data_IF_264049494916
#
_entry.id   IF_264049494916
#
_cell.length_a   1.000
_cell.length_b   1.000
_cell.length_c   1.000
_cell.angle_alpha   90.00
_cell.angle_beta   90.00
_cell.angle_gamma   90.00
#
_symmetry.space_group_name_H-M   'P 1'
#
loop_
_entity.id
_entity.type
_entity.pdbx_description
1 polymer ?
#
# COMPACT_ATOMS: atom_id res chain seq x y z
N UNK A 1 1.37 7.54 35.17
CA UNK A 1 2.10 6.69 34.59
C UNK A 1 1.26 6.68 32.69
N UNK A 2 2.48 7.28 32.13
CA UNK A 2 1.97 7.18 30.50
C UNK A 2 0.92 6.09 29.84
N UNK A 3 0.28 5.72 29.58
CA UNK A 3 -0.25 4.57 29.00
C UNK A 3 0.39 4.13 27.60
N UNK A 4 0.58 3.47 26.41
CA UNK A 4 0.66 3.18 25.36
C UNK A 4 0.25 3.52 24.41
N UNK A 5 -1.73 3.97 24.67
CA UNK A 5 -2.46 4.63 23.56
C UNK A 5 -2.08 6.15 24.08
N UNK A 6 -1.30 6.83 24.58
CA UNK A 6 -0.94 7.81 24.07
C UNK A 6 0.30 8.54 23.38
N UNK A 7 1.34 7.59 23.18
CA UNK A 7 2.00 7.49 21.89
C UNK A 7 1.08 7.44 21.19
N UNK A 8 0.03 6.14 20.34
CA UNK A 8 -0.07 6.17 19.56
C UNK A 8 -1.53 6.89 18.89
N UNK A 9 -1.94 7.58 20.20
CA UNK A 9 -2.58 9.38 19.98
C UNK A 9 -1.48 10.06 19.23
N UNK A 10 -0.76 10.42 20.03
CA UNK A 10 -0.19 11.22 19.42
C UNK A 10 0.70 11.38 18.18
N UNK A 11 1.08 10.36 17.59
CA UNK A 11 0.85 9.37 16.46
C UNK A 11 0.04 10.30 15.28
N UNK A 12 -1.32 9.48 15.57
CA UNK A 12 -2.34 9.73 14.66
C UNK A 12 -2.60 11.05 14.90
N UNK A 13 -2.24 12.29 15.59
CA UNK A 13 -2.48 13.37 15.48
C UNK A 13 -1.65 14.51 14.70
N UNK A 14 -0.05 13.65 14.55
CA UNK A 14 1.25 14.24 13.72
C UNK A 14 1.55 15.48 14.94
N UNK A 15 1.74 15.20 16.22
CA UNK A 15 2.26 15.45 17.44
C UNK A 15 3.61 14.98 17.65
N UNK A 16 4.89 15.95 16.58
CA UNK A 16 6.10 14.81 16.88
C UNK A 16 6.66 15.60 18.09
N UNK A 17 6.22 16.43 19.07
CA UNK A 17 6.98 17.04 20.01
C UNK A 17 6.21 16.13 21.19
N UNK A 18 4.73 15.76 21.48
CA UNK A 18 4.41 14.87 21.76
C UNK A 18 5.04 13.29 21.96
N UNK A 19 4.87 12.94 20.72
CA UNK A 19 5.57 11.36 20.70
C UNK A 19 7.20 11.43 21.17
N UNK A 20 8.03 12.31 20.78
CA UNK A 20 9.23 12.30 21.45
C UNK A 20 9.56 12.38 22.90
N UNK A 21 8.58 13.17 23.97
CA UNK A 21 8.70 13.01 25.06
C UNK A 21 7.64 12.15 25.60
N UNK A 22 6.96 11.52 24.83
CA UNK A 22 6.28 10.01 25.33
C UNK A 22 7.80 9.49 25.36
N UNK A 23 8.39 8.92 24.07
CA UNK A 23 9.20 7.80 23.56
C UNK A 23 10.48 8.09 24.75
N UNK A 24 10.75 9.39 25.37
CA UNK A 24 11.66 9.70 25.98
C UNK A 24 11.01 9.01 27.76
N UNK A 25 9.82 8.93 27.88
CA UNK A 25 9.64 8.05 28.98
C UNK A 25 9.88 6.72 29.20
N UNK A 26 10.38 6.41 28.30
CA UNK A 26 10.72 4.51 28.01
C UNK A 26 9.67 3.97 27.85
N UNK A 27 8.18 4.48 27.39
CA UNK A 27 7.25 3.60 26.78
C UNK A 27 8.01 3.13 25.27
N UNK A 28 7.52 1.77 25.31
CA UNK A 28 7.53 0.88 23.87
C UNK A 28 7.02 1.62 22.39
N UNK A 29 8.43 1.36 22.03
CA UNK A 29 7.53 2.29 20.59
C UNK A 29 7.01 1.77 20.13
N UNK A 30 6.43 -0.17 19.46
CA UNK A 30 6.17 -0.63 19.31
C UNK A 30 4.81 -1.41 20.08
N UNK A 31 4.78 -0.11 21.04
CA UNK A 31 3.25 -0.56 21.72
C UNK A 31 1.95 -0.47 21.21
N UNK A 32 0.81 -1.37 21.23
CA UNK A 32 0.04 -1.08 20.13
C UNK A 32 -1.42 -0.39 21.13
N UNK A 33 -1.58 0.20 20.23
CA UNK A 33 -2.85 1.09 20.78
C UNK A 33 -4.27 0.34 20.58
N UNK A 34 -5.04 1.35 20.01
CA UNK A 34 -6.73 0.20 19.70
C UNK A 34 -6.56 -0.16 18.21
N UNK A 35 -7.46 -1.22 17.72
CA UNK A 35 -7.19 -2.22 16.98
C UNK A 35 -5.50 -2.91 16.40
N UNK A 36 -4.72 -3.06 17.76
CA UNK A 36 -3.59 -3.35 17.56
C UNK A 36 -2.83 -2.75 16.58
N UNK A 37 -3.08 -1.38 16.31
CA UNK A 37 -2.06 -0.56 15.35
C UNK A 37 -1.54 -0.10 16.01
N UNK A 38 0.02 0.33 15.88
CA UNK A 38 1.27 0.73 16.51
C UNK A 38 1.24 2.00 16.00
N UNK A 39 1.66 2.89 16.59
CA UNK A 39 1.98 4.55 16.39
C UNK A 39 2.59 5.20 14.93
N UNK A 40 3.52 4.01 14.38
CA UNK A 40 3.64 4.13 12.95
C UNK A 40 2.83 3.52 12.10
N UNK A 41 2.07 2.62 12.23
CA UNK A 41 0.90 2.37 11.21
C UNK A 41 -0.27 3.59 11.17
N UNK A 42 -0.04 4.31 12.77
CA UNK A 42 -1.59 5.44 12.63
C UNK A 42 -0.94 6.80 11.52
N UNK A 43 0.44 6.74 12.21
CA UNK A 43 0.78 8.11 11.32
C UNK A 43 0.82 7.75 9.92
N UNK A 44 1.16 6.74 9.37
CA UNK A 44 1.33 6.34 8.25
C UNK A 44 -0.34 6.77 7.47
N UNK A 45 -1.08 6.40 8.18
CA UNK A 45 -2.43 6.29 8.18
C UNK A 45 -3.08 7.76 8.19
N UNK A 46 -2.61 8.31 9.42
CA UNK A 46 -2.91 9.84 8.59
C UNK A 46 -2.36 10.51 7.80
N UNK A 47 -1.04 10.56 7.41
CA UNK A 47 -0.12 10.62 6.20
C UNK A 47 0.89 11.82 7.08
N UNK A 48 1.16 11.58 8.41
CA UNK A 48 2.19 12.68 8.86
C UNK A 48 3.70 12.03 9.16
N UNK A 49 4.35 12.65 7.94
CA UNK A 49 5.70 12.19 7.82
C UNK A 49 6.98 12.36 8.15
N UNK A 50 6.44 13.38 9.03
CA UNK A 50 7.79 13.80 9.82
C UNK A 50 8.03 12.87 11.45
N UNK A 51 6.49 12.36 11.47
CA UNK A 51 6.41 11.57 12.92
C UNK A 51 6.99 9.87 12.51
N UNK A 52 6.36 9.79 10.94
CA UNK A 52 6.85 7.93 10.71
C UNK A 52 8.47 7.99 10.07
N UNK A 53 9.12 9.62 9.99
CA UNK A 53 10.08 9.69 9.64
C UNK A 53 11.81 9.40 11.24
N UNK A 54 10.57 10.50 12.18
CA UNK A 54 11.03 10.00 13.20
C UNK A 54 10.76 8.79 14.05
N UNK A 55 9.86 8.18 13.64
CA UNK A 55 9.39 6.67 14.46
C UNK A 55 10.44 5.49 13.93
N UNK A 56 10.62 5.80 12.62
CA UNK A 56 11.50 4.79 11.66
C UNK A 56 12.92 5.03 12.24
N UNK A 57 13.72 6.47 12.27
CA UNK A 57 14.89 6.25 12.99
C UNK A 57 14.81 5.68 14.18
N UNK A 58 14.37 6.17 15.26
CA UNK A 58 14.03 5.37 16.15
C UNK A 58 13.64 3.93 16.36
N UNK A 59 13.83 3.50 15.37
CA UNK A 59 13.92 1.75 15.43
C UNK A 59 12.98 1.11 15.56
N UNK A 60 11.10 2.04 14.96
CA UNK A 60 10.10 1.35 14.85
C UNK A 60 9.83 -0.02 14.12
N UNK A 61 9.55 -1.41 14.56
CA UNK A 61 9.30 -2.00 13.97
C UNK A 61 8.06 -2.40 12.83
N UNK A 62 8.65 -2.23 11.16
CA UNK A 62 7.74 -1.84 10.46
C UNK A 62 7.20 -3.25 10.03
N UNK A 63 7.83 -4.05 10.55
CA UNK A 63 7.18 -5.82 10.20
C UNK A 63 5.77 -6.33 11.01
N UNK A 64 5.40 -5.54 11.99
CA UNK A 64 4.17 -5.58 12.88
C UNK A 64 3.36 -5.79 11.76
N UNK A 65 2.36 -6.72 12.37
CA UNK A 65 0.80 -6.69 11.58
C UNK A 65 -0.35 -6.86 12.22
N UNK A 66 -0.88 -6.39 12.19
CA UNK A 66 -2.68 -6.52 12.94
C UNK A 66 -3.00 -7.51 12.64
N UNK A 67 -4.30 -7.75 13.24
CA UNK A 67 -4.59 -9.22 13.45
C UNK A 67 -5.39 -9.44 11.53
N UNK A 68 -5.88 -8.15 11.30
CA UNK A 68 -5.82 -8.56 9.39
C UNK A 68 -5.52 -8.23 8.71
N UNK A 69 -3.72 -8.05 9.04
CA UNK A 69 -2.62 -7.93 8.10
C UNK A 69 -2.45 -6.56 7.86
N UNK A 70 -2.64 -5.21 8.83
CA UNK A 70 -2.35 -4.17 8.50
C UNK A 70 -0.71 -4.31 8.80
N UNK A 71 0.00 -3.53 7.96
CA UNK A 71 1.32 -3.28 8.32
C UNK A 71 1.17 -1.02 7.96
N UNK A 72 2.71 -0.77 8.31
CA UNK A 72 2.60 0.71 7.86
C UNK A 72 2.68 0.85 6.67
N UNK A 73 3.14 0.02 5.64
CA UNK A 73 2.74 0.33 4.46
C UNK A 73 1.47 0.10 3.82
N UNK A 74 0.23 -0.81 4.53
CA UNK A 74 -0.54 -1.22 3.99
C UNK A 74 -1.73 0.20 4.67
N UNK A 75 -1.28 0.52 5.82
CA UNK A 75 -2.09 1.95 6.14
C UNK A 75 -1.59 2.95 5.25
N UNK A 76 -0.43 3.20 4.84
CA UNK A 76 -0.11 4.22 3.87
C UNK A 76 -1.01 4.37 2.66
N UNK A 77 -1.72 3.34 2.52
CA UNK A 77 -2.08 3.35 1.27
C UNK A 77 -4.14 3.32 1.14
N UNK A 78 -4.55 3.34 2.84
CA UNK A 78 -5.57 3.85 2.69
C UNK A 78 -6.23 4.95 1.81
N UNK A 79 -6.96 5.03 1.36
CA UNK A 79 -7.21 6.68 0.76
C UNK A 79 -7.84 7.02 2.02
N UNK A 80 -7.68 8.37 2.45
CA UNK A 80 -8.22 9.84 3.30
C UNK A 80 -7.99 11.04 1.43
N UNK A 81 -9.01 11.21 1.53
CA UNK A 81 -9.59 12.62 1.01
C UNK A 81 -8.58 13.55 1.15
N UNK A 82 -8.26 13.69 0.34
CA UNK A 82 -6.92 15.16 0.18
C UNK A 82 -5.49 15.02 0.84
N UNK A 83 -5.42 13.86 0.50
CA UNK A 83 -3.51 13.51 0.76
C UNK A 83 -2.59 13.13 -0.07
N UNK A 84 -3.36 13.28 -1.58
CA UNK A 84 -2.88 12.78 -2.38
C UNK A 84 -1.11 12.70 -3.23
N UNK A 85 -0.68 13.66 -2.97
CA UNK A 85 0.90 13.61 -3.52
C UNK A 85 1.94 13.61 -1.83
N UNK A 86 0.99 14.16 -0.98
CA UNK A 86 1.92 13.37 0.34
C UNK A 86 2.10 12.62 0.69
N UNK A 87 1.61 11.37 0.49
CA UNK A 87 1.29 9.68 0.17
C UNK A 87 2.27 9.35 -0.16
N UNK A 88 2.76 9.73 -1.48
CA UNK A 88 4.05 8.88 -2.09
C UNK A 88 5.00 9.66 -1.49
N UNK A 89 5.40 10.19 -1.38
CA UNK A 89 6.61 10.33 -0.45
C UNK A 89 6.65 9.50 0.54
N UNK A 90 6.06 9.28 1.45
CA UNK A 90 5.77 8.25 2.81
C UNK A 90 5.81 7.07 2.69
N UNK A 91 5.58 6.63 1.19
CA UNK A 91 5.29 5.37 0.66
C UNK A 91 6.10 5.24 0.31
N UNK A 92 7.32 5.84 -0.83
CA UNK A 92 8.16 5.77 -1.25
C UNK A 92 9.49 5.44 0.18
N UNK A 93 9.58 6.52 1.13
CA UNK A 93 10.09 6.57 2.02
C UNK A 93 10.17 5.05 3.08
N UNK A 94 8.74 4.67 3.46
CA UNK A 94 8.81 3.23 3.90
C UNK A 94 9.12 2.47 3.25
N UNK A 95 9.10 2.18 1.15
CA UNK A 95 9.68 0.65 0.52
C UNK A 95 11.10 1.31 0.34
N UNK A 96 11.87 2.21 0.54
CA UNK A 96 13.26 2.43 0.81
C UNK A 96 14.11 2.01 2.30
N UNK A 97 13.04 2.41 2.91
CA UNK A 97 13.70 1.71 4.50
C UNK A 97 13.28 -0.04 4.30
N UNK A 98 13.06 -0.49 3.88
CA UNK A 98 12.80 -2.00 3.60
C UNK A 98 12.07 -2.61 4.02
N UNK A 99 10.82 -2.23 4.06
CA UNK A 99 9.61 -2.50 4.46
C UNK A 99 9.15 -3.97 3.82
N UNK A 100 8.44 -4.62 4.23
CA UNK A 100 7.94 -6.06 3.54
C UNK A 100 6.80 -5.28 2.50
N UNK A 101 7.60 -5.29 1.29
CA UNK A 101 6.42 -4.66 -0.38
C UNK A 101 5.76 -5.88 -0.56
N UNK A 102 5.31 -7.24 -0.06
CA UNK A 102 4.67 -8.41 0.01
C UNK A 102 3.66 -8.60 1.10
N UNK A 103 3.35 -7.62 1.61
CA UNK A 103 2.78 -7.45 3.09
C UNK A 103 1.21 -7.11 2.42
N UNK A 104 0.25 -8.21 3.02
CA UNK A 104 -1.20 -8.36 2.19
C UNK A 104 -2.19 -8.66 3.80
N UNK A 105 -2.85 -7.58 3.34
CA UNK A 105 -4.27 -7.72 4.17
C UNK A 105 -5.23 -8.59 3.12
N UNK A 106 -6.39 -8.76 3.97
CA UNK A 106 -7.11 -9.95 3.00
C UNK A 106 -7.90 -9.11 1.96
N UNK A 107 -7.83 -7.94 2.39
CA UNK A 107 -8.59 -6.93 0.40
C UNK A 107 -7.60 -6.95 -0.17
N UNK A 108 -6.43 -6.54 0.09
CA UNK A 108 -5.29 -5.44 -0.56
C UNK A 108 -3.59 -6.06 -0.34
N UNK A 109 -2.88 -5.84 -1.27
CA UNK A 109 -1.34 -5.42 -1.02
C UNK A 109 -1.12 -4.42 -1.77
N UNK A 110 -0.08 -4.15 -1.37
CA UNK A 110 0.71 -2.38 -1.99
C UNK A 110 0.68 -2.43 -3.50
N UNK A 111 1.27 -3.28 -4.24
CA UNK A 111 0.96 -3.25 -5.49
C UNK A 111 -0.07 -3.65 -6.34
N UNK A 112 -1.31 -3.72 -5.63
CA UNK A 112 -2.88 -3.90 -6.25
C UNK A 112 -3.44 -2.62 -6.02
N UNK A 113 -2.95 -1.86 -4.65
CA UNK A 113 -3.28 -0.51 -4.20
C UNK A 113 -2.80 0.28 -5.36
N UNK A 114 -1.57 0.53 -5.33
CA UNK A 114 -0.62 1.17 -6.21
C UNK A 114 -1.03 1.16 -7.97
N UNK A 115 -1.27 -0.04 -8.03
CA UNK A 115 -1.81 -0.40 -9.55
C UNK A 115 -3.18 0.34 -9.89
N UNK A 116 -3.97 0.33 -8.74
CA UNK A 116 -5.73 0.34 -9.13
C UNK A 116 -5.84 1.91 -8.80
N UNK A 117 -4.67 2.95 -8.27
CA UNK A 117 -4.50 4.22 -7.96
C UNK A 117 -3.84 4.97 -9.52
N UNK A 118 -3.07 4.34 -10.14
CA UNK A 118 -2.26 4.63 -11.64
C UNK A 118 -1.72 5.00 -10.99
N UNK A 119 -0.70 4.89 -9.62
CA UNK A 119 0.78 5.64 -9.52
C UNK A 119 2.23 4.97 -10.28
N UNK A 120 2.43 5.16 -11.60
CA UNK A 120 3.85 4.65 -11.73
C UNK A 120 4.77 4.62 -10.94
N UNK A 121 5.31 5.50 -10.19
CA UNK A 121 6.78 5.71 -10.06
C UNK A 121 6.07 4.48 -8.28
N UNK A 122 5.48 4.23 -7.63
CA UNK A 122 5.42 3.58 -6.36
C UNK A 122 5.11 2.20 -7.55
N UNK A 123 4.62 2.15 -8.56
CA UNK A 123 4.40 0.55 -9.17
C UNK A 123 5.60 0.23 -9.45
N UNK A 124 6.72 0.92 -9.71
CA UNK A 124 8.12 0.32 -10.27
C UNK A 124 9.14 0.34 -9.10
N UNK A 125 8.96 1.51 -7.83
CA UNK A 125 9.16 1.47 -6.84
C UNK A 125 9.19 -0.36 -6.16
N UNK A 126 7.83 -0.55 -6.21
CA UNK A 126 7.46 -2.02 -5.08
C UNK A 126 7.78 -3.38 -6.11
N UNK A 127 7.99 -3.43 -7.65
CA UNK A 127 8.33 -4.17 -8.33
C UNK A 127 10.21 -4.52 -8.17
N UNK A 128 10.60 -3.33 -8.24
CA UNK A 128 12.15 -3.38 -7.96
C UNK A 128 12.67 -3.58 -6.36
N UNK A 129 11.67 -3.76 -5.50
CA UNK A 129 11.77 -4.21 -4.47
C UNK A 129 11.15 -5.57 -4.35
N UNK A 130 10.74 -6.07 -5.43
CA UNK A 130 10.32 -7.35 -5.11
C UNK A 130 9.33 -7.53 -4.90
N UNK A 131 8.14 -6.96 -4.89
CA UNK A 131 6.71 -6.95 -4.85
C UNK A 131 6.17 -8.06 -6.16
N UNK A 132 5.53 -9.16 -5.42
CA UNK A 132 4.84 -10.06 -6.53
C UNK A 132 3.94 -9.32 -7.63
N UNK A 133 4.42 -9.27 -8.78
CA UNK A 133 3.30 -8.48 -10.25
C UNK A 133 1.94 -9.81 -9.88
N UNK A 134 2.17 -11.11 -9.77
CA UNK A 134 1.09 -12.34 -10.16
C UNK A 134 0.58 -12.89 -8.69
N UNK A 135 -0.02 -11.86 -8.10
CA UNK A 135 -0.63 -12.35 -6.78
C UNK A 135 -1.88 -11.46 -6.71
N UNK A 136 -2.88 -12.62 -6.11
CA UNK A 136 -4.36 -12.57 -5.94
C UNK A 136 -4.64 -12.29 -4.49
N UNK A 137 -5.70 -11.59 -4.32
CA UNK A 137 -6.24 -11.70 -2.90
C UNK A 137 -6.90 -12.40 -2.51
N UNK A 138 -7.11 -12.77 -0.84
CA UNK A 138 -7.84 -14.20 -0.80
C UNK A 138 -9.24 -14.02 -0.63
N UNK A 139 -9.52 -12.54 -0.13
CA UNK A 139 -11.06 -12.78 -0.57
C UNK A 139 -12.26 -12.61 -1.84
N UNK A 140 -11.32 -11.39 -2.97
CA UNK A 140 -12.21 -10.69 -3.55
C UNK A 140 -11.47 -11.49 -5.52
N UNK A 141 -10.17 -12.23 -5.53
CA UNK A 141 -9.26 -12.53 -6.08
C UNK A 141 -8.78 -11.54 -6.88
N UNK A 142 -8.91 -10.28 -6.52
CA UNK A 142 -8.30 -9.18 -6.98
C UNK A 142 -6.85 -8.97 -7.31
N UNK A 143 -6.19 -8.40 -8.52
CA UNK A 143 -4.81 -8.66 -8.83
C UNK A 143 -4.57 -7.42 -9.73
N UNK A 144 -2.85 -7.03 -9.57
CA UNK A 144 -2.56 -5.86 -9.96
C UNK A 144 -3.15 -5.05 -11.44
N UNK A 145 -3.06 -6.37 -12.53
CA UNK A 145 -3.46 -6.17 -13.48
C UNK A 145 -4.91 -5.92 -13.91
N UNK A 146 -6.32 -6.18 -13.24
CA UNK A 146 -7.21 -5.86 -13.08
C UNK A 146 -7.63 -4.93 -12.39
N UNK A 147 -6.70 -4.27 -11.07
CA UNK A 147 -7.17 -2.99 -11.29
C UNK A 147 -6.57 -2.01 -11.86
N UNK A 148 -5.17 -1.89 -12.13
CA UNK A 148 -5.06 -1.35 -13.50
C UNK A 148 -5.52 -0.69 -14.92
N UNK A 149 -6.05 -2.30 -15.21
CA UNK A 149 -7.23 -1.94 -16.27
C UNK A 149 -8.42 -1.27 -16.25
N UNK A 150 -8.99 -1.38 -14.98
CA UNK A 150 -10.15 -1.39 -14.18
C UNK A 150 -10.16 -0.10 -14.31
N UNK A 151 -8.96 0.92 -13.78
CA UNK A 151 -8.79 2.37 -13.75
C UNK A 151 -8.27 2.88 -14.67
N UNK A 152 -7.85 2.22 -16.10
CA UNK A 152 -8.10 3.03 -17.34
C UNK A 152 -5.95 2.74 -17.21
N UNK A 153 -5.40 2.57 -16.56
CA UNK A 153 -4.14 2.75 -16.36
C UNK A 153 -2.97 2.58 -17.28
N UNK A 154 -2.97 3.29 -18.15
CA UNK A 154 -1.85 2.67 -19.31
C UNK A 154 -0.89 2.55 -19.15
N UNK A 155 -0.08 3.38 -17.67
CA UNK A 155 1.53 3.26 -18.35
C UNK A 155 1.57 1.67 -16.98
N UNK A 156 0.71 1.49 -16.19
CA UNK A 156 0.74 0.56 -15.12
C UNK A 156 0.45 -0.79 -15.80
N UNK A 157 -0.24 -0.73 -16.81
CA UNK A 157 -0.87 -1.47 -17.65
C UNK A 157 0.40 -2.35 -18.31
N UNK A 158 0.82 -1.26 -18.88
CA UNK A 158 2.36 -1.47 -19.81
C UNK A 158 3.20 -1.92 -18.97
N UNK A 159 3.69 -1.73 -17.66
CA UNK A 159 4.66 -2.27 -16.67
C UNK A 159 4.08 -3.53 -16.37
N UNK A 160 3.28 -3.64 -15.54
CA UNK A 160 2.68 -4.87 -15.38
C UNK A 160 2.86 -6.23 -16.16
N UNK A 161 2.59 -5.64 -17.60
CA UNK A 161 2.75 -6.60 -18.77
C UNK A 161 4.45 -7.19 -19.01
N UNK A 162 5.29 -6.51 -19.27
CA UNK A 162 6.70 -6.07 -19.35
C UNK A 162 7.17 -6.78 -17.40
N UNK A 163 6.88 -6.58 -16.65
CA UNK A 163 6.93 -7.74 -15.26
C UNK A 163 6.56 -8.67 -15.29
N UNK A 164 5.47 -9.96 -16.35
CA UNK A 164 5.30 -10.93 -16.64
C UNK A 164 3.74 -11.16 -15.57
N UNK A 165 2.83 -10.19 -15.82
CA UNK A 165 1.56 -10.19 -15.25
C UNK A 165 1.01 -11.30 -16.19
N UNK A 166 0.03 -12.20 -15.12
CA UNK A 166 -0.62 -13.45 -15.82
C UNK A 166 -1.85 -12.57 -16.69
N UNK A 167 -1.87 -12.57 -17.86
CA UNK A 167 -2.83 -11.43 -18.84
C UNK A 167 -3.96 -12.65 -18.63
N UNK A 168 -4.68 -13.52 -18.26
CA UNK A 168 -5.66 -14.32 -18.87
C UNK A 168 -5.99 -14.65 -17.33
N UNK A 169 -5.62 -13.98 -16.31
CA UNK A 169 -6.56 -14.35 -14.68
C UNK A 169 -7.73 -13.95 -14.65
N UNK A 170 -8.38 -14.22 -13.62
CA UNK A 170 -9.94 -14.56 -13.33
C UNK A 170 -9.72 -13.86 -11.79
N UNK A 171 -10.93 -12.67 -11.35
CA UNK A 171 -11.35 -12.75 -10.21
C UNK A 171 -12.01 -13.77 -9.75
N UNK A 172 -12.42 -13.73 -8.46
CA UNK A 172 -13.39 -14.39 -8.20
C UNK A 172 -15.03 -14.28 -8.57
N UNK A 173 -15.18 -13.56 -9.18
CA UNK A 173 -16.59 -12.89 -10.19
C UNK A 173 -16.54 -13.37 -11.87
N UNK A 174 -14.65 -13.96 -11.58
CA UNK A 174 -14.96 -14.18 -13.16
C UNK A 174 -14.09 -12.72 -14.28
N UNK A 175 -14.16 -12.37 -13.42
CA UNK A 175 -13.67 -10.58 -14.35
C UNK A 175 -12.32 -10.68 -14.96
N UNK A 176 -11.77 -10.14 -15.96
CA UNK A 176 -10.57 -10.31 -16.41
C UNK A 176 -10.13 -9.10 -16.36
N UNK A 177 -8.29 -8.69 -16.45
CA UNK A 177 -8.19 -7.21 -17.06
C UNK A 177 -8.66 -6.47 -18.57
N UNK A 178 -9.08 -7.99 -19.71
CA UNK A 178 -9.55 -7.75 -20.91
C UNK A 178 -11.07 -7.04 -20.96
N UNK A 179 -11.51 -7.77 -19.90
CA UNK A 179 -13.05 -7.46 -19.24
C UNK A 179 -13.58 -5.82 -19.32
N UNK A 180 -13.10 -5.82 -18.13
CA UNK A 180 -12.94 -4.77 -17.44
C UNK A 180 -12.14 -3.40 -18.78
N UNK A 181 -11.24 -3.18 -19.30
CA UNK A 181 -10.63 -2.49 -20.33
C UNK A 181 -11.90 -2.11 -21.24
N UNK A 182 -12.71 -3.35 -22.10
CA UNK A 182 -13.84 -3.05 -22.56
C UNK A 182 -14.94 -2.44 -22.05
N UNK A 183 -15.32 -3.12 -20.75
CA UNK A 183 -16.47 -2.60 -20.22
C UNK A 183 -16.46 -1.27 -20.10
N UNK A 184 -15.11 -0.30 -19.79
CA UNK A 184 -14.89 1.25 -19.27
C UNK A 184 -14.33 1.07 -20.68
N UNK A 185 -14.04 1.24 -21.60
CA UNK A 185 -14.09 1.53 -23.45
C UNK A 185 -12.31 2.15 -23.26
N UNK A 186 -11.32 1.51 -22.56
CA UNK A 186 -10.26 2.22 -22.63
C UNK A 186 -9.74 0.94 -23.70
N UNK A 187 -9.48 1.67 -25.13
CA UNK A 187 -9.32 1.06 -26.21
C UNK A 187 -7.94 0.57 -26.24
N UNK A 188 -6.79 1.42 -25.83
CA UNK A 188 -5.34 1.44 -25.61
C UNK A 188 -5.22 0.23 -24.72
N UNK A 189 -5.90 0.18 -23.73
CA UNK A 189 -5.04 -1.05 -22.87
C UNK A 189 -6.18 -2.11 -23.44
N UNK A 190 -7.12 -2.23 -23.87
CA UNK A 190 -7.81 -3.50 -24.90
C UNK A 190 -6.68 -3.91 -25.51
N UNK A 191 -6.14 -2.97 -26.63
CA UNK A 191 -4.98 -3.39 -27.63
C UNK A 191 -4.30 -3.69 -27.32
N UNK A 192 -3.47 -3.40 -25.85
CA UNK A 192 -2.08 -4.22 -25.19
C UNK A 192 -2.63 -5.28 -24.64
N UNK A 193 -3.19 -5.86 -23.89
CA UNK A 193 -3.43 -7.03 -23.40
C UNK A 193 -3.93 -7.75 -24.13
N UNK A 194 -4.49 -7.59 -25.73
CA UNK A 194 -4.70 -8.65 -26.61
C UNK A 194 -3.57 -8.98 -27.06
N UNK A 195 -2.56 -8.10 -27.47
CA UNK A 195 -1.01 -8.14 -27.79
C UNK A 195 -0.04 -9.02 -27.31
N UNK A 196 -0.54 -8.42 -25.61
CA UNK A 196 0.24 -9.50 -24.91
C UNK A 196 -0.28 -10.74 -24.53
N UNK A 197 -1.42 -11.31 -25.42
CA UNK A 197 -2.51 -12.77 -25.56
C UNK A 197 -3.36 -13.19 -25.06
N UNK A 198 -3.87 -11.75 -24.42
CA UNK A 198 -5.27 -12.00 -23.69
C UNK A 198 -6.47 -12.45 -24.32
N UNK A 199 -7.64 -13.32 -23.73
CA UNK A 199 -8.19 -13.97 -24.65
C UNK A 199 -10.07 -13.55 -24.05
#
# INVERSE_FOLDING_TARGET
MLHPKELTIAASRGNLDLVKSILGQGIDINAEGEDDKTALMLACEKGHEDVVEYLIAQGADMTIQTDWGYTALTASMVECEGLGNIRNELIITLVESGVDVNAKTRKISPLIAASGNGNVEIVSKLIKKGAKVSWKTSKLGEFPLLNAAWGGHVDVVKILIEYGAKVNWKNHYGRTALGEARKEGFKEIEKMLIDAGAK
#
